data_IF_169811931335
#
_entry.id   IF_169811931335
#
_cell.length_a   1.000
_cell.length_b   1.000
_cell.length_c   1.000
_cell.angle_alpha   90.00
_cell.angle_beta   90.00
_cell.angle_gamma   90.00
#
_symmetry.space_group_name_H-M   'P 1'
#
loop_
_entity.id
_entity.type
_entity.pdbx_description
1 polymer ?
#
# COMPACT_ATOMS: atom_id res chain seq x y z
N UNK A 1 8.12 -1.11 16.13
CA UNK A 1 8.02 0.05 15.88
C UNK A 1 7.71 0.71 17.18
N UNK A 2 8.35 1.63 17.01
CA UNK A 2 8.43 3.03 18.18
C UNK A 2 7.88 4.37 17.50
N UNK A 3 7.21 5.18 18.43
CA UNK A 3 6.30 6.26 17.98
C UNK A 3 7.22 7.58 17.35
N UNK A 4 8.95 7.38 17.49
CA UNK A 4 9.83 8.39 16.55
C UNK A 4 9.98 7.72 15.06
N UNK A 5 9.76 6.20 15.09
CA UNK A 5 10.07 5.53 13.76
C UNK A 5 9.18 5.74 12.71
N UNK A 6 7.86 5.52 14.00
CA UNK A 6 6.64 5.88 12.96
C UNK A 6 6.36 7.29 12.00
N UNK A 7 6.61 8.37 13.11
CA UNK A 7 6.51 9.61 12.90
C UNK A 7 7.54 10.25 11.85
N UNK A 8 8.56 9.68 11.21
CA UNK A 8 9.77 9.79 10.85
C UNK A 8 8.81 9.23 8.95
N UNK A 9 8.36 7.75 9.57
CA UNK A 9 7.78 7.36 8.23
C UNK A 9 6.74 7.93 8.00
N UNK A 10 6.13 8.38 8.50
CA UNK A 10 4.47 9.07 8.19
C UNK A 10 5.28 10.95 7.51
N UNK A 11 6.03 11.11 8.02
CA UNK A 11 6.40 12.28 7.42
C UNK A 11 7.06 12.11 5.50
N UNK A 12 7.66 10.80 5.55
CA UNK A 12 8.79 10.82 4.59
C UNK A 12 7.33 10.29 3.58
N UNK A 13 6.23 9.81 3.77
CA UNK A 13 4.91 9.68 3.44
C UNK A 13 3.89 10.86 2.95
N UNK A 14 3.90 11.76 3.66
CA UNK A 14 3.32 12.98 3.21
C UNK A 14 3.86 13.89 2.75
N UNK A 15 5.19 13.94 3.03
CA UNK A 15 6.45 14.91 2.56
C UNK A 15 5.55 16.45 3.25
N UNK A 16 5.68 17.63 1.97
CA UNK A 16 5.31 18.89 2.57
C UNK A 16 4.05 19.07 2.64
N UNK A 17 2.88 17.85 2.40
CA UNK A 17 1.46 18.18 2.26
C UNK A 17 1.03 18.53 3.92
N UNK A 18 0.07 19.49 4.06
CA UNK A 18 -0.58 20.08 5.32
C UNK A 18 -2.14 19.11 5.14
N UNK A 19 -1.55 17.99 6.13
CA UNK A 19 -3.05 17.65 6.83
C UNK A 19 -3.93 18.04 7.67
N UNK A 20 -5.25 17.74 7.99
CA UNK A 20 -5.67 17.86 9.26
C UNK A 20 -6.00 16.68 10.25
N UNK A 21 -6.19 17.09 11.25
CA UNK A 21 -5.99 16.14 12.04
C UNK A 21 -6.50 14.16 11.85
N UNK A 22 -7.29 14.85 10.99
CA UNK A 22 -8.08 12.99 11.22
C UNK A 22 -7.54 12.60 9.87
N UNK A 23 -6.71 13.54 8.60
CA UNK A 23 -5.80 12.62 7.37
C UNK A 23 -4.93 12.14 7.94
N UNK A 24 -4.70 13.20 8.96
CA UNK A 24 -3.11 12.66 9.59
C UNK A 24 -3.09 11.33 10.69
N UNK A 25 -4.18 11.11 11.21
CA UNK A 25 -4.58 10.03 11.74
C UNK A 25 -4.42 8.31 10.69
N UNK A 26 -5.39 8.87 9.79
CA UNK A 26 -5.29 7.89 8.73
C UNK A 26 -4.18 7.66 8.24
N UNK A 27 -3.35 8.04 7.76
CA UNK A 27 -2.17 7.84 6.92
C UNK A 27 -0.88 7.55 7.96
N UNK A 28 -1.21 8.04 9.34
CA UNK A 28 -0.45 7.25 10.15
C UNK A 28 -0.29 5.52 10.64
N UNK A 29 -2.25 5.48 10.26
CA UNK A 29 -2.68 3.41 10.22
C UNK A 29 -2.27 2.77 9.04
N UNK A 30 -2.17 3.87 8.09
CA UNK A 30 -2.14 3.70 6.85
C UNK A 30 -0.30 3.08 6.87
N UNK A 31 0.50 3.54 7.06
CA UNK A 31 1.96 3.93 7.12
C UNK A 31 2.38 2.38 7.95
N UNK A 32 1.81 2.52 9.12
CA UNK A 32 1.86 1.67 10.50
C UNK A 32 1.11 0.08 9.34
N UNK A 33 0.11 0.07 8.56
CA UNK A 33 -0.04 -1.48 7.89
C UNK A 33 0.52 -1.32 6.88
N UNK A 34 1.59 -0.41 6.27
CA UNK A 34 2.22 -0.65 5.13
C UNK A 34 2.93 -1.48 5.61
N UNK A 35 4.99 -0.62 6.60
CA UNK A 35 5.64 -1.70 7.66
C UNK A 35 4.86 -2.74 7.99
N UNK A 36 3.99 -3.53 8.65
CA UNK A 36 3.65 -4.37 8.82
C UNK A 36 3.70 -5.82 7.90
N UNK A 37 3.04 -5.04 6.47
CA UNK A 37 3.24 -5.74 5.85
C UNK A 37 4.40 -6.17 5.33
N UNK A 38 5.42 -5.46 5.54
CA UNK A 38 6.83 -5.61 4.73
C UNK A 38 7.44 -6.73 5.86
N UNK A 39 6.98 -6.36 7.10
CA UNK A 39 7.99 -7.63 8.11
C UNK A 39 7.24 -8.83 8.00
N UNK A 40 5.94 -8.97 7.24
CA UNK A 40 5.18 -10.15 7.54
C UNK A 40 6.09 -11.18 6.17
N UNK A 41 5.81 -10.15 5.17
CA UNK A 41 7.10 -10.75 3.74
C UNK A 41 8.34 -11.08 4.00
N UNK A 42 9.01 -10.20 4.98
CA UNK A 42 10.01 -10.84 5.05
C UNK A 42 10.29 -11.51 6.18
N UNK A 43 9.11 -11.88 6.91
CA UNK A 43 9.83 -13.76 7.95
C UNK A 43 8.91 -14.50 7.05
N UNK A 44 8.11 -14.37 6.20
CA UNK A 44 7.58 -15.66 4.98
C UNK A 44 8.96 -15.91 4.13
N UNK A 45 9.49 -14.84 3.87
CA UNK A 45 10.68 -15.04 2.72
C UNK A 45 11.82 -16.03 3.55
N UNK A 46 11.97 -15.40 4.73
CA UNK A 46 12.78 -15.79 5.11
C UNK A 46 12.57 -17.51 5.77
N UNK A 47 11.51 -17.91 6.16
CA UNK A 47 10.73 -19.04 6.68
C UNK A 47 10.28 -19.90 5.89
N UNK A 48 10.17 -19.54 4.72
CA UNK A 48 9.18 -20.58 3.79
C UNK A 48 7.59 -19.91 4.06
N UNK A 49 7.14 -20.17 2.90
CA UNK A 49 5.48 -20.21 2.74
C UNK A 49 4.44 -21.40 3.67
N UNK A 50 5.15 -22.64 4.15
CA UNK A 50 5.16 -23.25 4.87
C UNK A 50 6.21 -23.53 5.92
N UNK A 51 5.83 -23.94 7.01
CA UNK A 51 6.69 -24.14 8.31
C UNK A 51 6.17 -26.08 9.05
N UNK A 52 7.29 -26.42 9.53
CA UNK A 52 6.57 -27.60 10.40
C UNK A 52 5.99 -26.41 11.92
N UNK A 53 5.32 -27.75 12.06
CA UNK A 53 4.60 -27.66 13.68
C UNK A 53 5.17 -27.93 14.65
N UNK A 54 4.91 -27.79 15.53
CA UNK A 54 5.64 -28.53 16.84
C UNK A 54 5.53 -30.18 16.97
N UNK A 55 4.57 -30.75 16.46
CA UNK A 55 3.83 -32.06 16.08
C UNK A 55 4.70 -32.28 14.79
N UNK A 56 5.66 -31.90 13.81
CA UNK A 56 6.07 -32.21 13.02
C UNK A 56 5.21 -32.35 11.83
N UNK A 57 3.66 -31.23 11.79
CA UNK A 57 3.37 -31.42 10.42
C UNK A 57 3.22 -30.22 9.59
N UNK A 58 4.03 -30.44 8.28
CA UNK A 58 3.55 -29.11 7.90
C UNK A 58 2.24 -28.74 7.22
N UNK A 59 1.99 -27.01 7.48
CA UNK A 59 1.50 -26.36 7.87
C UNK A 59 1.67 -24.73 6.74
N UNK A 60 0.81 -24.09 6.73
CA UNK A 60 0.73 -22.88 5.39
C UNK A 60 1.70 -21.69 6.86
N UNK A 61 2.44 -20.80 6.47
CA UNK A 61 3.08 -19.54 6.99
C UNK A 61 2.05 -19.18 8.30
N UNK A 62 1.98 -19.20 9.11
CA UNK A 62 0.73 -18.16 10.20
C UNK A 62 0.68 -16.27 9.59
N UNK A 63 1.57 -16.02 9.07
CA UNK A 63 1.50 -14.54 8.68
C UNK A 63 1.08 -14.78 7.48
N UNK A 64 0.82 -16.16 6.62
CA UNK A 64 0.27 -15.48 5.24
C UNK A 64 -0.94 -15.09 5.00
N UNK A 65 -2.20 -15.42 6.38
CA UNK A 65 -3.39 -14.92 6.41
C UNK A 65 -3.11 -13.34 6.84
N UNK A 66 -2.78 -13.28 7.39
CA UNK A 66 -2.14 -11.46 8.17
C UNK A 66 -1.95 -10.56 7.09
N UNK A 67 -0.50 -11.71 6.09
CA UNK A 67 -0.40 -10.42 4.65
C UNK A 67 -1.40 -10.23 4.13
N UNK A 68 -2.04 -11.77 4.06
CA UNK A 68 -3.32 -11.18 2.38
C UNK A 68 -4.51 -10.40 3.27
N UNK A 69 -4.80 -10.50 4.59
CA UNK A 69 -5.89 -9.21 5.02
C UNK A 69 -5.03 -7.72 4.80
N UNK A 70 -4.07 -7.48 5.39
CA UNK A 70 -3.06 -6.09 5.38
C UNK A 70 -3.08 -5.55 4.02
N UNK A 71 -2.78 -6.36 3.13
CA UNK A 71 -2.43 -6.16 1.59
C UNK A 71 -3.94 -6.10 1.19
N UNK A 72 -5.33 -6.59 1.23
CA UNK A 72 -6.67 -6.14 0.68
C UNK A 72 -6.74 -4.86 1.86
N UNK A 73 -6.64 -4.79 2.79
CA UNK A 73 -6.67 -3.41 3.32
C UNK A 73 -5.94 -2.03 2.84
N UNK A 74 -4.90 -2.48 2.76
CA UNK A 74 -4.22 -1.38 1.96
C UNK A 74 -4.42 -0.68 0.42
N UNK A 75 -5.22 -1.91 -0.21
CA UNK A 75 -5.35 -1.83 -1.27
C UNK A 75 -6.87 -1.16 -1.25
N UNK A 76 -7.79 -1.37 -0.33
CA UNK A 76 -9.53 -0.82 -0.20
C UNK A 76 -8.99 0.69 0.47
N UNK A 77 -7.97 1.34 1.12
CA UNK A 77 -7.74 2.31 1.77
C UNK A 77 -7.00 3.50 0.05
N UNK A 78 -6.14 2.76 -0.62
CA UNK A 78 -6.16 3.07 -1.93
C UNK A 78 -7.15 3.55 -2.71
N UNK A 79 -8.44 2.56 -3.18
CA UNK A 79 -9.17 2.77 -3.76
C UNK A 79 -10.63 3.98 -3.15
N UNK A 80 -10.31 3.99 -2.04
CA UNK A 80 -11.44 5.14 -0.78
C UNK A 80 -11.33 5.93 -0.48
N UNK A 81 -9.95 6.56 -0.50
CA UNK A 81 -9.06 7.56 -0.27
C UNK A 81 -8.08 7.93 -1.47
N UNK A 82 -7.69 7.74 -2.68
CA UNK A 82 -6.68 8.24 -3.58
C UNK A 82 -6.44 9.35 -3.48
N UNK A 83 -7.48 10.30 -3.07
CA UNK A 83 -6.80 11.49 -2.37
C UNK A 83 -5.48 11.44 -1.96
N UNK A 84 -5.90 11.01 -0.62
CA UNK A 84 -4.51 10.51 0.49
C UNK A 84 -3.39 9.88 -0.12
N UNK A 85 -4.08 8.29 -1.06
CA UNK A 85 -2.76 7.20 -0.58
C UNK A 85 -2.76 6.64 -2.19
N UNK A 86 -3.17 7.15 -3.11
CA UNK A 86 -2.94 7.23 -4.89
C UNK A 86 -1.68 7.64 -5.15
N UNK A 87 -1.52 6.94 -6.20
CA UNK A 87 0.14 7.74 -6.46
C UNK A 87 -0.13 8.86 -7.06
N UNK A 88 -0.53 10.20 -6.62
CA UNK A 88 0.04 11.55 -7.06
C UNK A 88 1.25 11.13 -8.13
N UNK A 89 0.86 10.89 -9.33
CA UNK A 89 1.71 10.98 -10.48
C UNK A 89 1.13 12.66 -10.65
N UNK A 90 2.74 13.52 -10.53
CA UNK A 90 2.41 14.88 -9.88
C UNK A 90 1.47 15.22 -11.19
N UNK A 91 0.33 16.52 -10.64
CA UNK A 91 -0.84 17.73 -11.68
C UNK A 91 -0.21 17.24 -13.29
N UNK A 92 -1.04 16.31 -13.44
CA UNK A 92 -1.34 16.44 -15.11
C UNK A 92 -2.55 14.83 -15.59
N UNK A 93 -3.54 15.27 -15.57
CA UNK A 93 -4.50 14.36 -16.63
C UNK A 93 -5.38 13.63 -15.60
N UNK A 94 -6.69 14.45 -15.50
CA UNK A 94 -7.53 13.42 -14.94
C UNK A 94 -7.77 12.23 -15.92
N UNK A 95 -8.60 11.41 -15.25
CA UNK A 95 -9.36 9.94 -15.83
C UNK A 95 -9.74 10.45 -17.58
N UNK A 96 -10.15 11.26 -17.62
CA UNK A 96 -11.50 11.67 -18.83
C UNK A 96 -10.08 12.51 -19.47
N UNK A 97 -8.97 12.55 -19.50
CA UNK A 97 -7.96 13.37 -20.27
C UNK A 97 -7.13 11.78 -21.02
N UNK A 98 -6.88 10.74 -20.38
CA UNK A 98 -6.12 9.63 -20.31
C UNK A 98 -6.75 8.81 -21.54
N UNK A 99 -8.09 8.82 -21.47
CA UNK A 99 -9.14 8.37 -22.02
C UNK A 99 -9.41 9.11 -23.42
N UNK A 100 -9.06 10.64 -23.49
CA UNK A 100 -9.06 11.24 -24.64
C UNK A 100 -7.74 11.20 -25.63
N UNK A 101 -6.45 10.73 -24.74
CA UNK A 101 -5.21 10.39 -25.50
C UNK A 101 -5.35 9.25 -26.42
N UNK A 102 -5.91 8.60 -25.48
CA UNK A 102 -6.59 7.04 -26.11
C UNK A 102 -7.30 6.83 -27.48
N UNK A 103 -7.80 7.81 -27.93
CA UNK A 103 -8.93 8.01 -28.85
C UNK A 103 -8.33 9.02 -30.11
N UNK A 104 -7.44 9.74 -29.50
CA UNK A 104 -6.43 10.53 -30.41
C UNK A 104 -5.98 10.07 -31.24
N UNK A 105 -5.63 9.02 -31.23
CA UNK A 105 -3.99 8.35 -32.01
C UNK A 105 -4.94 7.19 -32.68
N UNK A 106 -5.79 7.51 -33.57
CA UNK A 106 -6.34 6.45 -34.97
C UNK A 106 -7.13 7.34 -35.45
N UNK A 107 -6.57 7.89 -36.73
CA UNK A 107 -7.04 8.75 -37.62
C UNK A 107 -5.75 9.22 -38.97
N UNK A 108 -4.74 8.14 -39.39
CA UNK A 108 -4.16 8.39 -40.62
C UNK A 108 -3.52 7.25 -41.23
N UNK A 109 -3.81 6.34 -41.33
CA UNK A 109 -3.20 5.42 -42.29
C UNK A 109 -4.28 5.04 -42.65
N UNK A 110 -3.95 5.74 -44.37
CA UNK A 110 -4.73 5.87 -45.51
C UNK A 110 -3.67 6.52 -46.66
#
# INVERSE_FOLDING_TARGET
MDAQTLSGLVRDFVGERELNPQDLAAVQTFVSLRERLADFRHAIDQQGVVVASEDGAVKPHPLLDAERRTSAELRGWVQERPDLFGEEKGRGMSTRERRAATQGFNLHAI
#
